data_IF_982669821675
#
_entry.id   IF_982669821675
#
_cell.length_a   1.000
_cell.length_b   1.000
_cell.length_c   1.000
_cell.angle_alpha   90.00
_cell.angle_beta   90.00
_cell.angle_gamma   90.00
#
_symmetry.space_group_name_H-M   'P 1'
#
loop_
_entity.id
_entity.type
_entity.pdbx_description
1 polymer ?
#
# COMPACT_ATOMS: atom_id res chain seq x y z
N UNK A 1 -14.44 4.57 -21.31
CA UNK A 1 -12.73 5.35 -20.96
C UNK A 1 -12.05 4.01 -20.87
N UNK A 2 -10.73 4.01 -21.75
CA UNK A 2 -9.98 3.07 -21.72
C UNK A 2 -9.25 3.86 -20.87
N UNK A 3 -8.50 3.45 -19.57
CA UNK A 3 -7.39 4.22 -18.18
C UNK A 3 -6.27 3.72 -19.14
N UNK A 4 -5.96 4.84 -19.16
CA UNK A 4 -3.87 5.14 -19.55
C UNK A 4 -2.96 4.30 -18.27
N UNK A 5 -1.74 3.89 -18.88
CA UNK A 5 -1.34 3.10 -17.73
C UNK A 5 -0.91 3.83 -16.54
N UNK A 6 -0.56 4.81 -17.04
CA UNK A 6 -0.09 5.89 -15.72
C UNK A 6 -1.33 6.34 -14.82
N UNK A 7 -2.50 6.19 -15.60
CA UNK A 7 -3.50 6.48 -14.24
C UNK A 7 -4.23 5.37 -13.69
N UNK A 8 -3.57 3.87 -14.30
CA UNK A 8 -3.84 2.86 -13.51
C UNK A 8 -2.53 2.48 -12.40
N UNK A 9 -1.62 3.13 -12.87
CA UNK A 9 -0.13 2.90 -11.77
C UNK A 9 -0.53 3.63 -10.77
N UNK A 10 -0.78 4.83 -11.15
CA UNK A 10 -1.29 6.43 -9.48
C UNK A 10 -2.36 5.62 -9.16
N UNK A 11 -4.04 5.43 -9.25
CA UNK A 11 -4.96 4.83 -8.84
C UNK A 11 -4.35 3.23 -8.07
N UNK A 12 -3.23 2.34 -8.58
CA UNK A 12 -2.73 0.78 -7.69
C UNK A 12 -2.09 1.69 -6.70
N UNK A 13 -1.40 2.71 -7.04
CA UNK A 13 -0.33 3.71 -5.18
C UNK A 13 -1.09 3.98 -4.65
N UNK A 14 -1.98 4.55 -4.92
CA UNK A 14 -3.26 5.03 -3.88
C UNK A 14 -3.72 4.03 -3.06
N UNK A 15 -4.54 2.90 -3.54
CA UNK A 15 -5.03 1.57 -2.98
C UNK A 15 -3.99 0.98 -2.22
N UNK A 16 -2.83 0.90 -2.90
CA UNK A 16 -1.81 0.23 -1.71
C UNK A 16 -1.19 1.27 -0.85
N UNK A 17 -1.86 2.51 -0.42
CA UNK A 17 -1.68 3.48 0.63
C UNK A 17 -2.46 3.42 1.44
N UNK A 18 -3.68 3.07 0.90
CA UNK A 18 -5.04 2.96 1.76
C UNK A 18 -4.53 1.59 2.94
N UNK A 19 -4.40 0.70 1.51
CA UNK A 19 -4.11 -0.64 2.17
C UNK A 19 -3.00 -0.86 3.29
N UNK A 20 -1.74 -0.27 3.32
CA UNK A 20 -1.11 0.08 4.34
C UNK A 20 -1.75 0.71 5.26
N UNK A 21 -2.13 1.52 5.59
CA UNK A 21 -2.65 2.27 6.91
C UNK A 21 -3.91 1.54 7.24
N UNK A 22 -4.69 0.95 6.81
CA UNK A 22 -5.78 0.20 7.63
C UNK A 22 -5.26 -0.76 7.75
N UNK A 23 -4.25 -1.70 7.54
CA UNK A 23 -3.32 -2.64 8.20
C UNK A 23 -2.90 -2.59 9.18
N UNK A 24 -2.23 -1.33 8.72
CA UNK A 24 -1.59 -0.96 10.42
C UNK A 24 -2.29 -0.61 11.89
N UNK A 25 -3.24 0.23 11.14
CA UNK A 25 -4.50 1.26 12.42
C UNK A 25 -5.36 -0.54 12.42
N UNK A 26 -5.44 -1.87 11.92
CA UNK A 26 -5.61 -2.96 12.42
C UNK A 26 -5.25 -3.70 13.19
N UNK A 27 -3.51 -3.73 13.31
CA UNK A 27 -2.86 -4.18 14.47
C UNK A 27 -2.51 -3.80 15.52
N UNK A 28 -2.84 -1.68 15.39
CA UNK A 28 -2.71 -0.76 16.39
C UNK A 28 -3.45 -1.12 17.45
N UNK A 29 -4.85 -1.34 16.91
CA UNK A 29 -6.07 -1.58 17.31
C UNK A 29 -6.46 -2.20 18.00
N UNK A 30 -6.67 -3.60 17.46
CA UNK A 30 -7.14 -4.67 17.76
C UNK A 30 -6.70 -6.14 18.00
N UNK A 31 -5.10 -6.11 17.83
CA UNK A 31 -4.32 -7.55 17.48
C UNK A 31 -3.06 -6.89 18.43
N UNK A 32 -2.82 -6.39 19.64
CA UNK A 32 -1.49 -5.76 19.82
C UNK A 32 -0.33 -6.71 20.70
N UNK A 33 -1.11 -7.94 21.02
CA UNK A 33 -0.72 -9.14 21.71
C UNK A 33 -0.49 -10.01 20.41
N UNK A 34 -0.94 -10.48 19.88
CA UNK A 34 -0.73 -11.51 18.35
C UNK A 34 -0.35 -10.82 17.41
N UNK A 35 0.08 -9.61 16.63
CA UNK A 35 0.03 -9.79 15.67
C UNK A 35 0.45 -8.24 15.08
N UNK A 36 0.76 -6.86 15.92
CA UNK A 36 1.34 -6.11 16.41
C UNK A 36 2.56 -5.61 14.76
N UNK A 37 3.60 -6.72 15.42
CA UNK A 37 4.41 -6.37 14.25
C UNK A 37 3.94 -7.45 12.95
N UNK A 38 3.41 -8.65 12.55
CA UNK A 38 2.81 -8.36 11.47
C UNK A 38 2.01 -7.76 10.97
N UNK A 39 1.00 -7.03 11.28
CA UNK A 39 0.75 -5.95 10.28
C UNK A 39 1.40 -4.89 9.79
N UNK A 40 2.17 -4.42 11.40
CA UNK A 40 3.27 -3.49 10.64
C UNK A 40 3.94 -3.36 9.49
N UNK A 41 4.53 -4.75 9.40
CA UNK A 41 5.53 -5.17 8.59
C UNK A 41 5.16 -5.67 6.98
N UNK A 42 3.70 -5.81 6.96
CA UNK A 42 2.74 -5.67 6.00
C UNK A 42 2.28 -4.46 5.23
N UNK A 43 1.98 -3.53 6.60
CA UNK A 43 2.22 -2.46 5.90
C UNK A 43 2.80 -1.40 5.42
N UNK A 44 3.85 -1.63 5.81
CA UNK A 44 5.65 -1.23 5.40
C UNK A 44 5.67 -1.65 4.14
N UNK A 45 5.47 -2.93 3.66
CA UNK A 45 5.65 -4.07 2.36
C UNK A 45 4.56 -3.15 1.05
N UNK A 46 3.42 -2.82 2.00
CA UNK A 46 2.30 -2.11 1.29
C UNK A 46 3.14 -0.56 0.37
N UNK A 47 3.77 0.04 1.44
CA UNK A 47 4.11 1.29 1.09
C UNK A 47 5.73 1.06 -0.08
N UNK A 48 6.59 0.32 0.34
CA UNK A 48 7.34 -0.65 -0.39
C UNK A 48 7.10 -0.33 -1.73
N UNK A 49 5.41 -1.35 -2.26
CA UNK A 49 5.44 -1.65 -3.30
C UNK A 49 4.53 -0.21 -4.24
N UNK A 50 3.95 1.32 -3.23
CA UNK A 50 3.69 1.86 -3.95
C UNK A 50 4.71 3.00 -4.34
N UNK A 51 6.06 2.62 -3.82
CA UNK A 51 7.00 3.88 -4.17
C UNK A 51 7.63 3.05 -5.32
N UNK A 52 7.59 1.73 -5.40
CA UNK A 52 7.90 1.10 -7.10
C UNK A 52 7.35 1.87 -8.12
N UNK A 53 5.61 1.42 -7.43
CA UNK A 53 4.62 1.86 -8.97
C UNK A 53 4.53 3.45 -8.95
N UNK A 54 4.97 3.96 -8.30
CA UNK A 54 5.44 5.80 -8.71
C UNK A 54 6.80 5.88 -9.19
N UNK A 55 7.98 5.16 -8.61
CA UNK A 55 9.14 4.98 -9.28
C UNK A 55 8.78 4.94 -10.83
N UNK A 56 7.67 3.72 -11.62
CA UNK A 56 7.71 3.05 -12.74
C UNK A 56 6.67 4.13 -13.63
N UNK A 57 5.90 5.38 -12.65
CA UNK A 57 4.88 5.63 -13.61
C UNK A 57 5.90 6.98 -14.37
N UNK A 58 5.74 6.65 -16.09
CA UNK A 58 6.30 7.76 -16.70
C UNK A 58 7.70 6.68 -17.57
N UNK A 59 7.90 5.69 -17.13
CA UNK A 59 8.76 5.04 -17.81
C UNK A 59 8.58 3.84 -17.99
N UNK A 60 7.12 3.15 -18.21
CA UNK A 60 6.46 2.19 -18.68
C UNK A 60 4.94 2.41 -19.35
#
# INVERSE_FOLDING_TARGET
MAMNKNTVLAWATILMIIMGVVLILMGAYRYDDVAGWGFATVGIGFFAIAWVFNALKGRV
#
